data_IF_653683896279
#
_entry.id   IF_653683896279
#
_cell.length_a   1.000
_cell.length_b   1.000
_cell.length_c   1.000
_cell.angle_alpha   90.00
_cell.angle_beta   90.00
_cell.angle_gamma   90.00
#
_symmetry.space_group_name_H-M   'P 1'
#
loop_
_entity.id
_entity.type
_entity.pdbx_description
1 polymer ?
#
# COMPACT_ATOMS: atom_id res chain seq x y z
N UNK A 1 12.94 -21.12 -9.95
CA UNK A 1 12.11 -21.93 -10.08
C UNK A 1 11.85 -20.96 -12.00
N UNK A 2 11.19 -21.68 -13.03
CA UNK A 2 10.95 -20.43 -14.03
C UNK A 2 9.83 -19.65 -14.16
N UNK A 3 9.86 -18.69 -14.72
CA UNK A 3 8.15 -17.77 -15.55
C UNK A 3 7.10 -18.91 -15.90
N UNK A 4 7.56 -19.58 -16.83
CA UNK A 4 6.92 -20.63 -16.81
C UNK A 4 6.20 -21.63 -16.18
N UNK A 5 7.28 -21.94 -15.43
CA UNK A 5 6.51 -23.35 -14.57
C UNK A 5 5.86 -22.29 -12.93
N UNK A 6 5.88 -20.95 -12.90
CA UNK A 6 5.42 -20.23 -12.17
C UNK A 6 3.91 -19.71 -12.70
N UNK A 7 3.83 -19.57 -13.72
CA UNK A 7 3.02 -19.21 -14.50
C UNK A 7 1.90 -20.76 -14.52
N UNK A 8 2.62 -21.49 -15.11
CA UNK A 8 1.76 -23.16 -15.10
C UNK A 8 0.77 -22.93 -13.21
N UNK A 9 1.66 -23.59 -12.72
CA UNK A 9 1.35 -23.07 -10.69
C UNK A 9 0.21 -22.19 -10.49
N UNK A 10 0.32 -21.22 -10.79
CA UNK A 10 -0.43 -19.99 -10.60
C UNK A 10 -1.85 -19.85 -11.43
N UNK A 11 -1.70 -20.81 -12.53
CA UNK A 11 -2.94 -20.46 -13.45
C UNK A 11 -2.87 -18.96 -14.26
N UNK A 12 -1.27 -18.51 -14.51
CA UNK A 12 -1.25 -16.80 -14.91
C UNK A 12 -0.44 -17.00 -16.49
N UNK A 13 -0.70 -16.22 -17.17
CA UNK A 13 0.08 -16.20 -18.54
C UNK A 13 1.78 -15.85 -17.98
N UNK A 14 2.92 -16.48 -18.35
CA UNK A 14 4.19 -15.91 -17.86
C UNK A 14 4.04 -14.36 -18.49
N UNK A 15 3.78 -13.95 -20.03
CA UNK A 15 4.11 -12.50 -20.28
C UNK A 15 3.48 -11.85 -18.94
N UNK A 16 2.26 -12.08 -18.12
CA UNK A 16 1.60 -11.12 -17.36
C UNK A 16 2.69 -11.15 -15.97
N UNK A 17 3.23 -12.21 -15.63
CA UNK A 17 4.34 -12.14 -14.47
C UNK A 17 5.23 -11.08 -14.72
N UNK A 18 6.05 -11.81 -16.00
CA UNK A 18 6.85 -10.72 -16.51
C UNK A 18 6.90 -9.16 -16.65
N UNK A 19 5.32 -8.90 -17.11
CA UNK A 19 4.95 -7.56 -16.90
C UNK A 19 4.99 -7.05 -15.45
N UNK A 20 4.30 -7.49 -14.44
CA UNK A 20 4.51 -8.01 -12.91
C UNK A 20 5.73 -7.53 -12.44
N UNK A 21 6.51 -8.19 -12.99
CA UNK A 21 7.98 -7.96 -12.66
C UNK A 21 8.79 -6.85 -13.09
N UNK A 22 8.22 -6.27 -13.91
CA UNK A 22 8.68 -4.79 -14.35
C UNK A 22 7.93 -3.85 -14.25
N UNK A 23 7.10 -4.02 -13.25
CA UNK A 23 6.11 -2.70 -12.45
C UNK A 23 4.55 -2.30 -12.92
N UNK A 24 4.72 -3.11 -14.69
CA UNK A 24 3.43 -2.69 -15.52
C UNK A 24 2.29 -3.39 -15.39
N UNK A 25 2.24 -3.74 -14.28
CA UNK A 25 0.92 -4.57 -13.65
C UNK A 25 0.36 -3.90 -12.65
N UNK A 26 -1.23 -4.40 -12.27
CA UNK A 26 -2.09 -3.42 -11.27
C UNK A 26 -1.69 -4.57 -10.14
N UNK A 27 -0.93 -3.47 -8.76
CA UNK A 27 -0.09 -3.77 -7.92
C UNK A 27 -1.41 -4.72 -6.97
N UNK A 28 -2.92 -4.91 -7.26
CA UNK A 28 -3.40 -5.67 -6.23
C UNK A 28 -4.58 -6.43 -7.28
N UNK A 29 -4.05 -6.52 -8.24
CA UNK A 29 -4.75 -7.47 -9.23
C UNK A 29 -5.07 -9.03 -8.66
N UNK A 30 -6.02 -10.13 -8.93
CA UNK A 30 -6.34 -11.66 -8.64
C UNK A 30 -4.85 -12.04 -9.16
N UNK A 31 -4.18 -11.98 -10.11
CA UNK A 31 -3.44 -12.78 -10.74
C UNK A 31 -1.77 -12.92 -10.13
N UNK A 32 -1.74 -11.51 -9.62
CA UNK A 32 -0.69 -11.07 -8.49
C UNK A 32 -0.86 -11.80 -7.30
N UNK A 33 -1.90 -11.56 -6.70
CA UNK A 33 -2.30 -12.50 -5.24
C UNK A 33 -2.02 -14.02 -5.96
N UNK A 34 -2.23 -14.35 -6.41
CA UNK A 34 -2.26 -16.05 -6.87
C UNK A 34 -0.66 -16.37 -7.10
N UNK A 35 0.08 -15.24 -7.88
CA UNK A 35 1.41 -15.21 -7.72
C UNK A 35 2.17 -15.25 -6.51
N UNK A 36 1.74 -14.27 -5.79
CA UNK A 36 2.16 -14.37 -4.01
C UNK A 36 1.72 -15.07 -3.11
N UNK A 37 0.89 -15.83 -3.17
CA UNK A 37 0.77 -17.29 -2.57
C UNK A 37 1.69 -18.14 -3.06
N UNK A 38 1.84 -18.35 -4.02
CA UNK A 38 2.52 -19.50 -4.66
C UNK A 38 3.86 -18.91 -4.50
N UNK A 39 4.60 -18.04 -3.93
CA UNK A 39 5.63 -17.75 -3.81
C UNK A 39 5.78 -17.67 -2.31
N UNK A 40 4.88 -17.21 -1.67
CA UNK A 40 4.32 -17.54 0.44
C UNK A 40 5.25 -16.28 0.31
N UNK A 41 5.23 -14.67 -0.57
CA UNK A 41 5.51 -13.52 -0.48
C UNK A 41 4.13 -13.22 0.87
N UNK A 42 4.19 -12.41 1.97
CA UNK A 42 3.03 -11.57 2.27
C UNK A 42 2.58 -10.52 2.19
N UNK A 43 1.66 -11.01 1.04
CA UNK A 43 0.83 -10.03 0.26
C UNK A 43 0.10 -9.40 2.00
N UNK A 44 0.02 -7.83 2.32
CA UNK A 44 -0.18 -7.27 3.00
C UNK A 44 -1.86 -7.29 2.21
N UNK A 45 -2.70 -8.20 2.99
CA UNK A 45 -3.80 -8.18 2.20
C UNK A 45 -4.45 -6.69 3.26
N UNK A 46 -4.37 -6.11 2.00
CA UNK A 46 -5.67 -4.56 2.28
C UNK A 46 -6.12 -4.77 3.83
N UNK A 47 -5.74 -4.12 4.52
CA UNK A 47 -5.77 -4.28 5.95
C UNK A 47 -7.46 -4.19 6.06
N UNK A 48 -8.16 -5.04 6.42
CA UNK A 48 -9.83 -4.70 6.05
C UNK A 48 -9.89 -4.04 7.24
N UNK A 49 -10.67 -3.00 6.76
CA UNK A 49 -11.18 -1.89 8.04
C UNK A 49 -10.11 -1.37 9.21
N UNK A 50 -8.81 -1.25 8.83
CA UNK A 50 -7.95 -0.65 10.13
C UNK A 50 -9.18 -0.02 10.99
N UNK A 51 -9.80 0.08 11.73
CA UNK A 51 -10.94 0.77 12.80
C UNK A 51 -9.96 2.01 12.82
N UNK A 52 -10.54 3.24 12.69
CA UNK A 52 -9.83 4.40 13.41
C UNK A 52 -9.05 4.81 14.79
N UNK A 53 -9.33 3.53 15.25
CA UNK A 53 -8.56 3.67 16.65
C UNK A 53 -6.80 3.32 16.64
N UNK A 54 -6.77 2.63 15.08
CA UNK A 54 -5.60 1.98 15.19
C UNK A 54 -4.37 3.12 14.75
N UNK A 55 -4.51 4.60 14.11
CA UNK A 55 -3.98 5.34 13.80
C UNK A 55 -2.46 5.67 14.67
N UNK A 56 -3.32 5.92 16.64
CA UNK A 56 -1.85 6.30 17.29
C UNK A 56 -0.89 5.67 17.07
N UNK A 57 -1.12 4.35 17.38
CA UNK A 57 -0.74 2.92 17.59
C UNK A 57 0.36 2.62 16.28
N UNK A 58 0.01 3.25 14.92
CA UNK A 58 0.63 2.96 13.75
C UNK A 58 1.99 3.58 13.55
N UNK A 59 1.20 5.16 14.41
CA UNK A 59 2.57 6.68 14.18
C UNK A 59 3.34 6.03 15.31
N UNK A 60 3.32 5.33 16.19
CA UNK A 60 4.42 5.22 17.45
C UNK A 60 5.15 4.19 16.82
N UNK A 61 4.73 2.93 16.05
CA UNK A 61 5.49 1.99 15.48
C UNK A 61 6.30 2.58 14.54
N UNK A 62 5.83 3.19 14.08
CA UNK A 62 6.72 4.47 12.72
C UNK A 62 7.66 5.10 13.31
N UNK A 63 7.19 5.79 14.00
CA UNK A 63 8.71 6.58 14.95
C UNK A 63 9.54 5.46 15.74
N UNK A 64 9.06 4.43 16.33
CA UNK A 64 9.80 3.37 16.75
C UNK A 64 10.83 2.65 15.95
N UNK A 65 10.44 2.65 14.51
CA UNK A 65 10.69 2.18 13.68
C UNK A 65 12.13 3.02 12.90
N UNK A 66 11.98 4.47 12.92
CA UNK A 66 12.36 5.39 12.25
C UNK A 66 12.62 6.62 13.11
N UNK A 67 13.51 6.89 13.61
CA UNK A 67 12.92 7.34 15.32
C UNK A 67 13.41 8.91 14.87
N UNK A 68 14.63 8.90 13.23
CA UNK A 68 14.77 10.38 12.60
C UNK A 68 13.60 10.82 12.02
N UNK A 69 12.67 10.19 11.86
CA UNK A 69 11.76 11.09 10.71
C UNK A 69 10.23 11.06 11.59
N UNK A 70 10.84 11.45 12.78
CA UNK A 70 9.36 12.21 13.91
C UNK A 70 9.13 13.65 13.36
N UNK A 71 10.43 14.10 12.99
CA UNK A 71 10.19 15.83 12.60
C UNK A 71 9.51 15.96 11.08
N UNK A 72 9.29 15.38 10.43
CA UNK A 72 8.59 14.80 8.96
C UNK A 72 7.42 14.06 9.59
N UNK A 73 7.30 13.50 10.18
CA UNK A 73 5.80 12.97 10.24
C UNK A 73 4.86 14.05 11.08
N UNK A 74 5.62 14.86 11.98
CA UNK A 74 4.88 15.85 12.36
C UNK A 74 4.65 17.05 11.46
N UNK A 75 5.42 17.21 10.36
CA UNK A 75 5.10 18.36 9.27
C UNK A 75 3.71 17.89 8.38
N UNK A 76 3.89 16.25 8.23
CA UNK A 76 2.85 15.60 7.40
C UNK A 76 1.20 15.98 8.80
N UNK A 77 1.09 15.65 9.88
CA UNK A 77 0.00 15.66 10.16
C UNK A 77 -0.51 17.27 10.60
N UNK A 78 0.53 17.98 10.73
CA UNK A 78 0.53 19.68 10.90
C UNK A 78 -0.29 20.18 9.46
N UNK A 79 0.10 20.00 8.28
CA UNK A 79 -0.11 19.82 6.85
C UNK A 79 -1.34 19.49 6.74
N UNK A 80 -1.61 18.21 7.05
CA UNK A 80 -3.16 17.66 6.86
C UNK A 80 -4.25 18.58 7.68
N UNK A 81 -4.31 18.62 9.20
CA UNK A 81 -4.70 19.59 9.87
C UNK A 81 -5.12 20.89 9.35
N UNK A 82 -3.90 21.47 8.96
CA UNK A 82 -4.31 23.00 8.21
C UNK A 82 -4.94 22.64 6.96
N UNK A 83 -5.01 21.70 6.50
CA UNK A 83 -5.55 21.10 5.07
C UNK A 83 -7.31 21.00 5.14
N UNK A 84 -7.46 19.97 6.42
CA UNK A 84 -9.23 20.39 6.97
C UNK A 84 -9.63 21.22 7.35
N UNK A 85 -9.19 22.16 8.30
CA UNK A 85 -9.96 23.26 8.85
C UNK A 85 -9.58 24.38 7.47
N UNK A 86 -8.85 24.37 6.28
CA UNK A 86 -9.16 25.46 5.64
C UNK A 86 -10.07 24.51 4.55
N UNK A 87 -10.38 23.31 3.90
CA UNK A 87 -10.96 22.58 3.37
C UNK A 87 -12.79 22.89 3.99
N UNK A 88 -12.91 23.61 4.76
CA UNK A 88 -14.31 24.39 4.90
C UNK A 88 -14.69 26.09 4.75
N UNK A 89 -13.53 25.94 4.09
CA UNK A 89 -13.85 27.38 3.27
C UNK A 89 -14.01 27.22 1.99
N UNK A 90 -13.96 26.32 0.99
CA UNK A 90 -14.20 25.91 -0.09
C UNK A 90 -15.58 25.05 -0.54
N UNK A 91 -16.35 25.56 0.02
CA UNK A 91 -17.74 25.44 -0.68
C UNK A 91 -18.24 26.97 -0.93
N UNK A 92 -17.77 27.99 -1.76
CA UNK A 92 -18.16 28.91 -1.74
C UNK A 92 -17.41 29.70 -3.53
N UNK A 93 -18.13 29.07 -4.50
CA UNK A 93 -18.27 29.92 -5.81
C UNK A 93 -19.05 29.45 -6.88
N UNK A 94 -19.44 30.55 -7.50
CA UNK A 94 -20.46 29.97 -8.89
C UNK A 94 -19.59 29.83 -10.08
#
# INVERSE_FOLDING_TARGET
MSLKMLGEKAGVHYTQISRMERGEGVLLSKNLRKVCEILQVPVPLASGASSSGDLPQKVQDLINAWPQSEQLIRSVVDALETALENGDASVARP
#
